data_IF_180233539048
#
_entry.id   IF_180233539048
#
_cell.length_a   1.000
_cell.length_b   1.000
_cell.length_c   1.000
_cell.angle_alpha   90.00
_cell.angle_beta   90.00
_cell.angle_gamma   90.00
#
_symmetry.space_group_name_H-M   'P 1'
#
loop_
_entity.id
_entity.type
_entity.pdbx_description
1 polymer ?
#
# COMPACT_ATOMS: atom_id res chain seq x y z
N UNK A 1 5.15 -6.78 12.45
CA UNK A 1 4.03 -7.69 12.99
C UNK A 1 4.34 -6.81 14.91
N UNK A 2 3.66 -6.83 15.70
CA UNK A 2 3.52 -6.37 16.74
C UNK A 2 2.70 -7.33 17.92
N UNK A 3 3.27 -7.88 19.35
CA UNK A 3 2.42 -8.51 19.90
C UNK A 3 1.17 -7.35 20.72
N UNK A 4 -0.14 -7.81 21.15
CA UNK A 4 -1.07 -7.22 21.72
C UNK A 4 -0.80 -7.12 23.00
N UNK A 5 0.00 -6.56 24.00
CA UNK A 5 -0.29 -6.04 25.26
C UNK A 5 -1.54 -5.91 25.43
N UNK A 6 -1.83 -5.45 26.97
CA UNK A 6 -3.16 -5.12 27.36
C UNK A 6 -3.38 -3.82 27.34
N UNK A 7 -2.19 -2.87 27.74
CA UNK A 7 -2.14 -1.44 27.27
C UNK A 7 -2.07 -1.35 26.03
N UNK A 8 -1.59 -1.82 25.00
CA UNK A 8 -2.01 -1.28 23.82
C UNK A 8 -2.88 -2.00 22.96
N UNK A 9 -4.05 -3.00 23.40
CA UNK A 9 -5.60 -3.40 23.43
C UNK A 9 -6.21 -2.28 23.74
N UNK A 10 -6.00 -1.93 24.99
CA UNK A 10 -6.74 -0.50 25.26
C UNK A 10 -6.41 0.28 25.02
N UNK A 11 -5.31 0.97 24.42
CA UNK A 11 -4.87 2.09 23.60
C UNK A 11 -5.69 1.90 22.35
N UNK A 12 -5.58 0.97 21.43
CA UNK A 12 -6.41 0.74 20.36
C UNK A 12 -7.68 0.31 20.41
N UNK A 13 -8.68 -0.02 21.43
CA UNK A 13 -9.82 0.03 21.74
C UNK A 13 -10.35 1.41 21.92
N UNK A 14 -9.68 2.50 22.60
CA UNK A 14 -10.13 3.62 22.66
C UNK A 14 -9.93 4.48 21.12
N UNK A 15 -8.88 4.20 20.48
CA UNK A 15 -8.59 5.23 19.50
C UNK A 15 -9.68 4.53 18.66
N UNK A 16 -9.47 3.19 18.05
CA UNK A 16 -10.70 2.83 17.19
C UNK A 16 -12.35 3.15 17.47
N UNK A 17 -12.31 3.33 18.84
CA UNK A 17 -14.09 3.56 19.27
C UNK A 17 -13.74 5.18 18.67
N UNK A 18 -12.99 6.50 19.34
CA UNK A 18 -13.13 7.84 19.01
C UNK A 18 -13.22 7.52 17.07
N UNK A 19 -12.05 7.35 16.41
CA UNK A 19 -12.28 7.06 15.04
C UNK A 19 -13.46 6.92 14.01
N UNK A 20 -14.11 5.98 14.71
CA UNK A 20 -15.25 5.01 14.32
C UNK A 20 -16.46 5.91 14.14
N UNK A 21 -16.57 7.06 15.57
CA UNK A 21 -17.23 7.80 16.48
C UNK A 21 -17.31 9.42 15.63
N UNK A 22 -16.30 9.78 15.21
CA UNK A 22 -15.62 10.58 14.54
C UNK A 22 -16.14 10.69 13.31
N UNK A 23 -16.09 9.78 12.28
CA UNK A 23 -15.90 9.59 11.22
C UNK A 23 -16.98 8.78 10.74
N UNK A 24 -18.13 7.79 11.09
CA UNK A 24 -19.47 6.74 11.06
C UNK A 24 -19.95 7.99 9.69
N UNK A 25 -20.39 9.20 10.33
CA UNK A 25 -21.56 10.31 9.66
C UNK A 25 -21.47 10.75 8.42
N UNK A 26 -19.49 10.29 7.67
CA UNK A 26 -19.84 11.15 6.23
C UNK A 26 -20.24 9.55 5.44
N UNK A 27 -21.06 10.70 4.62
CA UNK A 27 -21.62 9.63 3.08
C UNK A 27 -20.48 8.90 2.38
N UNK A 28 -19.08 9.18 2.31
CA UNK A 28 -18.08 8.76 1.89
C UNK A 28 -17.30 7.62 2.27
N UNK A 29 -18.08 7.48 3.55
CA UNK A 29 -17.38 6.19 4.23
C UNK A 29 -18.37 4.88 3.77
N UNK A 30 -17.37 3.97 2.72
CA UNK A 30 -17.95 2.87 2.15
C UNK A 30 -17.54 1.62 2.91
N UNK A 31 -16.31 1.51 3.15
CA UNK A 31 -15.49 -0.03 3.95
C UNK A 31 -14.76 0.65 5.08
N UNK A 32 -14.64 -0.31 5.89
CA UNK A 32 -13.83 -0.09 7.44
C UNK A 32 -13.19 -1.61 7.82
N UNK A 33 -11.69 -1.09 6.82
CA UNK A 33 -10.76 -1.69 7.15
C UNK A 33 -9.85 -1.83 8.52
N UNK A 34 -9.79 -3.25 9.05
CA UNK A 34 -9.14 -2.99 10.07
C UNK A 34 -7.25 -2.82 10.34
N UNK A 35 -6.60 -3.30 9.33
CA UNK A 35 -5.74 -2.90 8.96
C UNK A 35 -5.11 -3.11 7.43
N UNK A 36 -3.67 -2.18 7.04
CA UNK A 36 -3.48 -2.43 6.08
C UNK A 36 -2.05 -3.47 5.93
N UNK A 37 -2.28 -4.54 4.83
CA UNK A 37 -1.63 -5.78 4.43
C UNK A 37 -0.75 -7.00 5.37
N UNK A 38 -1.50 -6.09 7.19
CA UNK A 38 -1.06 -7.09 7.96
C UNK A 38 -1.33 -8.42 8.31
N UNK A 39 -2.89 -9.26 7.81
CA UNK A 39 -3.11 -9.99 7.30
C UNK A 39 -2.18 -10.99 6.73
N UNK A 40 -1.89 -10.19 5.50
CA UNK A 40 -0.85 -10.98 4.30
C UNK A 40 0.50 -10.80 5.25
N UNK A 41 0.86 -10.24 5.92
CA UNK A 41 2.62 -10.04 6.74
C UNK A 41 2.43 -11.29 7.60
N UNK A 42 1.21 -11.34 8.17
CA UNK A 42 1.91 -12.39 9.91
C UNK A 42 1.62 -13.57 9.18
N UNK A 43 0.81 -14.01 7.85
CA UNK A 43 0.75 -15.22 7.18
C UNK A 43 2.10 -15.60 6.48
N UNK A 44 2.71 -14.58 6.01
CA UNK A 44 4.25 -14.90 5.43
C UNK A 44 5.01 -15.14 6.21
N UNK A 45 4.98 -14.22 7.38
CA UNK A 45 6.23 -14.48 8.70
C UNK A 45 5.98 -15.76 9.57
N UNK A 46 4.43 -16.38 9.32
CA UNK A 46 3.92 -17.35 10.79
C UNK A 46 4.72 -18.73 9.00
N UNK A 47 4.50 -18.68 8.39
CA UNK A 47 4.72 -20.13 7.44
C UNK A 47 6.40 -20.19 6.86
N UNK A 48 7.22 -19.81 7.70
CA UNK A 48 8.62 -19.97 7.68
C UNK A 48 9.25 -20.29 6.26
N UNK A 49 9.12 -19.03 5.35
CA UNK A 49 9.64 -18.97 4.03
C UNK A 49 9.58 -20.35 3.23
N UNK A 50 8.09 -20.94 3.52
CA UNK A 50 8.32 -22.14 2.00
C UNK A 50 7.44 -21.49 1.02
N UNK A 51 7.02 -19.67 1.28
CA UNK A 51 6.41 -19.55 -0.03
C UNK A 51 7.64 -18.77 0.03
N UNK A 52 8.99 -19.15 -1.43
CA UNK A 52 9.79 -18.39 -1.91
C UNK A 52 9.16 -18.28 -3.27
N UNK A 53 7.83 -18.49 -3.75
CA UNK A 53 7.46 -17.52 -4.77
C UNK A 53 7.15 -15.97 -4.27
N UNK A 54 7.53 -15.59 -5.37
CA UNK A 54 7.17 -13.92 -5.26
C UNK A 54 5.52 -14.18 -5.50
N UNK A 55 5.31 -13.05 -4.47
CA UNK A 55 3.86 -12.75 -4.37
C UNK A 55 3.68 -11.77 -5.26
N UNK A 56 2.82 -12.53 -6.47
CA UNK A 56 2.15 -11.49 -7.50
C UNK A 56 1.52 -9.98 -7.46
N UNK A 57 2.30 -9.24 -7.78
CA UNK A 57 2.53 -7.86 -7.43
C UNK A 57 3.42 -7.36 -6.41
N UNK A 58 3.81 -8.06 -5.72
CA UNK A 58 5.04 -7.37 -4.45
C UNK A 58 6.50 -7.69 -5.24
N UNK A 59 7.17 -6.89 -5.44
CA UNK A 59 8.44 -6.78 -6.14
C UNK A 59 9.51 -6.40 -4.81
N UNK A 60 9.53 -7.64 -4.49
CA UNK A 60 11.14 -7.68 -3.32
C UNK A 60 11.10 -9.08 -2.48
N UNK A 61 12.28 -9.22 -2.17
CA UNK A 61 12.67 -10.23 -0.98
C UNK A 61 12.66 -9.53 0.34
N UNK A 62 11.56 -9.75 0.75
CA UNK A 62 11.50 -9.12 2.17
C UNK A 62 12.43 -10.23 3.30
N UNK A 63 12.89 -9.83 4.13
CA UNK A 63 13.89 -10.41 5.26
C UNK A 63 12.74 -11.32 5.97
N UNK A 64 12.55 -12.31 6.55
CA UNK A 64 11.60 -13.29 6.54
C UNK A 64 11.70 -12.74 8.37
N UNK A 65 10.73 -12.10 8.51
CA UNK A 65 10.85 -11.85 9.97
C UNK A 65 9.33 -13.14 10.39
N UNK A 66 9.98 -14.10 11.34
CA UNK A 66 9.19 -15.12 11.91
C UNK A 66 7.99 -14.48 12.97
N UNK A 67 6.74 -14.70 12.67
CA UNK A 67 5.78 -14.05 13.35
C UNK A 67 5.69 -15.40 14.46
N UNK A 68 6.06 -14.75 15.40
CA UNK A 68 5.17 -15.79 16.84
C UNK A 68 3.94 -16.52 16.96
N UNK A 69 3.77 -17.53 16.92
CA UNK A 69 2.53 -17.91 17.13
C UNK A 69 1.68 -17.08 17.77
N UNK A 70 1.78 -16.34 18.83
CA UNK A 70 1.10 -15.05 19.89
C UNK A 70 0.93 -14.35 18.78
N UNK A 71 1.72 -13.71 17.93
CA UNK A 71 1.39 -12.47 17.09
C UNK A 71 0.07 -13.02 15.80
N UNK A 72 0.44 -14.47 15.49
CA UNK A 72 -0.67 -14.69 14.74
C UNK A 72 -2.07 -14.62 15.63
N UNK A 73 -2.35 -14.94 16.61
CA UNK A 73 -3.31 -15.49 17.45
C UNK A 73 -3.94 -13.73 18.28
N UNK A 74 -2.76 -13.00 18.22
CA UNK A 74 -3.59 -11.70 18.44
C UNK A 74 -3.94 -10.84 17.40
N UNK A 75 -3.26 -11.19 16.03
CA UNK A 75 -4.12 -10.84 14.68
C UNK A 75 -5.39 -11.02 14.65
N UNK A 76 -6.09 -12.16 14.98
CA UNK A 76 -7.53 -12.51 14.95
C UNK A 76 -8.02 -11.91 16.18
N UNK A 77 -7.31 -11.85 17.44
CA UNK A 77 -8.18 -11.77 18.43
C UNK A 77 -8.80 -9.84 18.13
N UNK A 78 -7.59 -9.49 17.26
CA UNK A 78 -7.62 -7.94 17.21
C UNK A 78 -8.56 -7.55 16.48
N UNK A 79 -8.21 -8.04 15.24
CA UNK A 79 -8.86 -7.74 13.69
C UNK A 79 -10.11 -8.32 12.90
N UNK A 80 -10.39 -9.78 13.99
CA UNK A 80 -11.81 -10.63 13.63
C UNK A 80 -12.55 -10.55 14.65
N UNK A 81 -11.95 -10.21 16.21
CA UNK A 81 -12.71 -10.02 17.26
C UNK A 81 -13.30 -9.06 18.04
N UNK A 82 -12.09 -8.14 18.20
CA UNK A 82 -12.12 -7.05 19.22
C UNK A 82 -12.95 -5.95 18.35
N UNK A 83 -12.38 -5.58 16.74
CA UNK A 83 -12.33 -4.65 16.49
C UNK A 83 -14.09 -4.46 15.50
N UNK A 84 -14.65 -5.37 14.99
CA UNK A 84 -15.75 -6.50 14.42
C UNK A 84 -16.92 -5.63 15.89
N UNK A 85 -16.47 -6.31 16.75
CA UNK A 85 -17.38 -5.84 18.29
C UNK A 85 -17.81 -4.33 18.51
N UNK A 86 -16.54 -3.78 18.34
CA UNK A 86 -16.63 -2.30 18.54
C UNK A 86 -17.42 -1.46 16.92
N UNK A 87 -17.48 -2.18 16.13
CA UNK A 87 -18.08 -1.64 15.16
C UNK A 87 -19.32 -2.06 14.97
N UNK A 88 -20.04 -3.30 15.28
CA UNK A 88 -21.14 -3.60 15.73
C UNK A 88 -22.46 -2.56 16.53
N UNK A 89 -21.03 -2.41 17.87
CA UNK A 89 -21.78 -1.54 19.02
C UNK A 89 -22.03 0.21 18.15
N UNK A 90 -20.62 0.70 17.61
CA UNK A 90 -20.69 2.44 17.39
C UNK A 90 -20.96 2.67 16.09
N UNK A 91 -21.27 0.76 14.65
CA UNK A 91 -21.79 1.69 13.52
C UNK A 91 -21.92 0.17 13.05
N UNK A 92 -23.28 -0.18 13.17
CA UNK A 92 -24.21 -1.55 13.51
C UNK A 92 -24.30 -1.48 11.67
N UNK A 93 -24.55 -0.65 11.03
CA UNK A 93 -25.03 -0.42 9.44
C UNK A 93 -23.75 -0.47 8.56
N UNK A 94 -22.57 -0.38 9.02
CA UNK A 94 -20.93 -0.01 8.46
C UNK A 94 -20.89 -1.54 7.90
N UNK A 95 -20.15 -1.57 6.88
CA UNK A 95 -19.18 -2.95 6.59
C UNK A 95 -17.78 -2.66 7.07
N UNK A 96 -17.55 -3.96 7.69
CA UNK A 96 -16.37 -3.94 8.01
C UNK A 96 -15.56 -4.87 7.66
N UNK A 97 -14.03 -4.69 7.21
CA UNK A 97 -12.94 -5.94 6.93
C UNK A 97 -11.76 -5.91 7.48
N UNK A 98 -11.71 -7.15 7.51
CA UNK A 98 -10.10 -7.05 8.61
C UNK A 98 -9.18 -6.58 8.25
N UNK A 99 -8.68 -6.71 6.68
CA UNK A 99 -7.74 -6.28 6.37
C UNK A 99 -8.19 -5.37 4.92
N UNK A 100 -7.11 -5.20 4.85
CA UNK A 100 -6.92 -4.18 2.62
C UNK A 100 -5.44 -4.82 2.27
N UNK A 101 -5.03 -5.82 1.28
CA UNK A 101 -6.12 -6.52 1.19
C UNK A 101 -6.64 -7.79 2.25
N UNK A 102 -7.82 -8.54 1.35
CA UNK A 102 -8.17 -9.52 2.28
C UNK A 102 -9.09 -10.13 1.43
N UNK A 103 -9.46 -11.57 1.39
CA UNK A 103 -11.21 -12.30 1.31
C UNK A 103 -11.94 -12.39 2.50
N UNK A 104 -12.32 -11.96 3.64
CA UNK A 104 -12.85 -12.07 4.85
C UNK A 104 -12.10 -12.21 6.01
N UNK A 105 -11.05 -12.66 5.89
CA UNK A 105 -10.15 -13.09 7.16
C UNK A 105 -9.97 -14.59 7.40
N UNK A 106 -9.32 -15.28 8.09
CA UNK A 106 -8.89 -16.53 8.85
C UNK A 106 -7.84 -16.95 7.36
N UNK A 107 -7.06 -15.65 7.26
CA UNK A 107 -5.96 -16.27 6.05
C UNK A 107 -6.11 -16.99 4.77
N UNK A 108 -7.51 -16.83 4.33
CA UNK A 108 -7.88 -17.67 3.30
C UNK A 108 -8.18 -17.13 2.14
N UNK A 109 -7.51 -17.38 0.65
CA UNK A 109 -7.13 -16.40 -0.51
C UNK A 109 -7.03 -15.51 -0.32
N UNK A 110 -5.89 -14.45 0.30
CA UNK A 110 -5.61 -13.48 0.42
C UNK A 110 -5.88 -12.54 -0.81
N UNK A 111 -4.96 -13.18 -1.77
CA UNK A 111 -5.18 -12.60 -2.92
C UNK A 111 -5.68 -13.00 -4.20
N UNK A 112 -6.65 -13.44 -3.65
CA UNK A 112 -8.00 -14.01 -4.71
C UNK A 112 -8.47 -12.98 -5.44
N UNK A 113 -8.66 -12.29 -6.76
CA UNK A 113 -8.42 -11.45 -7.56
C UNK A 113 -10.27 -11.00 -7.22
N UNK A 114 -11.37 -12.26 -7.19
CA UNK A 114 -12.68 -12.02 -6.95
C UNK A 114 -13.47 -11.81 -6.07
N UNK A 115 -12.86 -12.09 -4.81
CA UNK A 115 -12.91 -12.15 -3.44
C UNK A 115 -12.48 -10.81 -2.29
N UNK A 116 -13.57 -10.57 -2.30
CA UNK A 116 -12.75 -9.35 -1.11
C UNK A 116 -12.20 -7.92 -2.04
N UNK A 117 -11.67 -7.81 -1.55
CA UNK A 117 -10.40 -6.24 -2.43
C UNK A 117 -8.88 -7.05 -2.24
N UNK A 118 -8.65 -6.27 -3.34
CA UNK A 118 -7.04 -6.27 -4.21
C UNK A 118 -6.38 -5.25 -3.85
N UNK A 119 -4.54 -5.55 -3.69
CA UNK A 119 -3.57 -4.64 -4.12
C UNK A 119 -3.06 -5.07 -4.97
N UNK A 120 -2.74 -4.28 -5.88
CA UNK A 120 -1.87 -4.51 -7.60
C UNK A 120 -0.76 -3.83 -7.41
N UNK A 121 0.38 -3.99 -7.16
CA UNK A 121 1.34 -3.54 -7.38
C UNK A 121 2.75 -4.25 -8.65
N UNK A 122 2.36 -5.00 -9.49
CA UNK A 122 2.71 -5.34 -10.56
C UNK A 122 3.73 -4.23 -11.27
N UNK A 123 2.73 -3.34 -11.76
CA UNK A 123 3.37 -2.04 -12.24
C UNK A 123 3.36 -1.08 -10.84
N UNK A 124 4.85 -0.10 -10.88
CA UNK A 124 5.83 -0.15 -9.93
C UNK A 124 6.71 -0.77 -9.14
N UNK A 125 5.95 -1.91 -8.67
CA UNK A 125 7.06 -3.27 -7.59
C UNK A 125 7.45 -3.84 -8.37
N UNK A 126 6.68 -4.37 -8.77
CA UNK A 126 7.24 -5.50 -9.83
C UNK A 126 7.49 -5.42 -11.18
N UNK A 127 7.93 -4.19 -11.59
CA UNK A 127 8.66 -3.47 -13.04
C UNK A 127 7.24 -3.77 -14.06
N UNK A 128 6.55 -3.94 -14.07
CA UNK A 128 5.07 -4.55 -15.39
C UNK A 128 4.82 -3.40 -15.92
N UNK A 129 4.45 -3.22 -17.14
CA UNK A 129 4.19 -2.56 -18.06
C UNK A 129 2.82 -1.62 -17.77
N UNK A 130 2.58 -0.38 -18.45
CA UNK A 130 1.25 0.00 -17.20
C UNK A 130 0.26 -0.99 -18.43
N UNK A 131 0.60 -1.50 -19.68
CA UNK A 131 -0.65 -2.72 -20.49
C UNK A 131 -0.55 -3.79 -19.30
N UNK A 132 0.14 -4.02 -18.32
CA UNK A 132 -0.41 -4.95 -17.85
C UNK A 132 -1.39 -5.42 -16.85
N UNK A 133 -1.88 -4.18 -16.19
CA UNK A 133 -3.26 -4.13 -16.01
C UNK A 133 -4.69 -4.67 -16.65
N UNK A 134 -4.19 -4.90 -17.98
CA UNK A 134 -5.58 -5.76 -19.01
C UNK A 134 -5.35 -6.76 -18.88
N UNK A 135 -4.31 -7.89 -17.83
CA UNK A 135 -4.36 -9.06 -17.81
C UNK A 135 -4.81 -9.04 -16.31
N UNK A 136 -5.42 -8.26 -15.72
CA UNK A 136 -6.35 -8.35 -13.90
C UNK A 136 -7.53 -7.94 -14.33
N UNK A 137 -8.33 -8.78 -13.68
CA UNK A 137 -9.81 -8.34 -13.75
C UNK A 137 -10.55 -8.55 -12.33
N UNK A 138 -9.89 -7.18 -10.93
CA UNK A 138 -10.51 -7.29 -9.58
C UNK A 138 -11.91 -6.70 -9.95
N UNK A 139 -12.42 -7.75 -8.90
CA UNK A 139 -13.44 -7.74 -8.44
C UNK A 139 -13.46 -5.61 -7.34
N UNK A 140 -12.86 -6.28 -6.82
CA UNK A 140 -12.49 -4.14 -5.95
C UNK A 140 -10.76 -4.06 -5.90
N UNK A 141 -10.12 -3.34 -6.47
CA UNK A 141 -9.12 -2.58 -6.98
C UNK A 141 -9.20 -1.73 -5.68
N UNK A 142 -8.86 -2.21 -4.41
CA UNK A 142 -8.40 -1.16 -3.13
C UNK A 142 -7.09 0.12 -3.42
N UNK A 143 -6.10 -0.72 -4.00
CA UNK A 143 -4.63 -0.01 -3.74
C UNK A 143 -3.82 -0.71 -5.28
N UNK A 144 -3.58 0.40 -5.84
CA UNK A 144 -2.80 0.52 -6.68
C UNK A 144 -1.85 1.54 -7.11
N UNK A 145 -1.03 1.73 -7.53
CA UNK A 145 -0.08 3.57 -7.40
C UNK A 145 1.15 3.61 -8.14
N UNK A 146 1.41 4.81 -8.07
CA UNK A 146 3.02 4.94 -8.84
C UNK A 146 3.58 6.14 -8.29
N UNK A 147 4.63 6.45 -7.90
CA UNK A 147 5.67 7.57 -7.47
C UNK A 147 6.04 7.97 -8.99
N UNK A 148 6.11 9.86 -8.59
CA UNK A 148 6.73 10.49 -8.88
C UNK A 148 7.72 11.73 -7.89
N UNK A 149 8.66 12.40 -8.63
CA UNK A 149 9.61 13.58 -7.93
C UNK A 149 8.17 14.40 -7.86
N UNK A 150 8.29 15.13 -7.01
CA UNK A 150 7.22 16.46 -6.55
C UNK A 150 7.94 17.70 -7.38
N UNK A 151 6.97 18.85 -7.92
CA UNK A 151 7.55 19.67 -8.87
C UNK A 151 8.45 20.91 -8.40
N UNK A 152 9.28 21.33 -8.73
CA UNK A 152 9.98 22.01 -8.54
C UNK A 152 9.93 23.57 -7.65
N UNK A 153 8.60 23.95 -7.17
CA UNK A 153 8.13 24.69 -6.64
C UNK A 153 8.55 23.86 -5.02
N UNK A 154 8.43 22.45 -4.68
CA UNK A 154 8.44 21.73 -3.27
C UNK A 154 9.97 21.75 -3.17
N UNK A 155 10.25 21.26 -4.67
CA UNK A 155 11.98 20.94 -4.50
C UNK A 155 12.86 22.21 -4.07
N UNK A 156 12.39 23.47 -4.16
CA UNK A 156 13.06 24.26 -3.75
C UNK A 156 13.47 24.54 -2.28
N UNK A 157 11.94 24.61 -1.73
CA UNK A 157 11.72 24.55 -0.47
C UNK A 157 12.57 23.72 0.55
N UNK A 158 13.34 22.68 -0.04
CA UNK A 158 14.17 22.06 0.71
C UNK A 158 15.33 22.02 0.34
N UNK A 159 16.08 22.65 -0.98
CA UNK A 159 16.85 22.86 -1.54
C UNK A 159 17.65 23.44 -2.22
N UNK A 160 19.40 24.17 -2.23
CA UNK A 160 19.70 25.00 -2.44
C UNK A 160 19.96 24.37 -4.00
N UNK A 161 20.34 25.62 -4.42
CA UNK A 161 20.53 25.25 -6.30
C UNK A 161 21.75 24.17 -6.33
N UNK A 162 22.43 23.98 -6.08
CA UNK A 162 23.91 22.66 -5.66
C UNK A 162 22.93 21.56 -5.27
N UNK A 163 21.91 21.42 -4.86
CA UNK A 163 21.23 20.19 -4.68
C UNK A 163 20.28 19.36 -5.52
N UNK A 164 19.84 21.03 -6.54
CA UNK A 164 18.77 20.42 -7.72
C UNK A 164 19.49 19.56 -8.78
N UNK A 165 19.86 18.23 -8.00
CA UNK A 165 19.46 17.30 -9.17
C UNK A 165 19.27 15.62 -8.55
N UNK A 166 19.33 15.01 -9.05
CA UNK A 166 18.49 13.45 -8.70
C UNK A 166 19.56 12.45 -7.70
N UNK A 167 20.80 13.44 -7.96
CA UNK A 167 22.12 12.52 -7.41
C UNK A 167 22.60 13.34 -6.01
N UNK A 168 21.90 14.08 -6.01
CA UNK A 168 22.22 15.15 -4.32
C UNK A 168 21.96 14.37 -3.17
N UNK A 169 22.75 14.34 -1.97
CA UNK A 169 22.16 14.05 -0.67
C UNK A 169 21.16 14.29 -0.50
N UNK A 170 20.72 15.52 -0.79
CA UNK A 170 19.52 16.11 -0.02
C UNK A 170 18.38 15.97 -1.03
N UNK A 171 18.18 15.16 -1.98
CA UNK A 171 17.41 14.60 -2.97
C UNK A 171 17.31 13.11 -2.59
N UNK A 172 18.35 12.38 -2.37
CA UNK A 172 18.45 10.69 -1.86
C UNK A 172 17.80 11.17 -0.38
N UNK A 173 18.37 11.61 0.61
CA UNK A 173 17.58 11.73 1.95
C UNK A 173 16.06 12.10 1.72
N UNK A 174 15.02 12.79 1.12
CA UNK A 174 13.79 13.09 1.02
C UNK A 174 13.14 11.77 0.06
N UNK A 175 14.13 11.24 -0.49
CA UNK A 175 13.82 9.62 -1.26
C UNK A 175 13.18 8.81 0.17
N UNK A 176 12.45 8.55 0.13
CA UNK A 176 11.30 7.48 1.35
C UNK A 176 11.64 5.78 0.97
N UNK A 177 11.66 5.51 -0.08
CA UNK A 177 11.48 4.22 -1.09
C UNK A 177 12.47 4.32 -1.61
N UNK A 178 13.53 3.72 -0.86
CA UNK A 178 15.08 3.11 -1.61
C UNK A 178 15.04 2.57 -3.17
N UNK A 179 14.23 2.31 -3.63
CA UNK A 179 14.59 1.59 -5.35
C UNK A 179 13.54 2.46 -6.36
N UNK A 180 13.29 4.21 -5.42
CA UNK A 180 12.41 4.80 -6.50
C UNK A 180 12.64 5.32 -7.23
N UNK A 181 13.90 6.21 -6.55
CA UNK A 181 14.75 6.83 -8.09
C UNK A 181 14.72 5.74 -9.43
N UNK A 182 15.46 4.63 -8.98
CA UNK A 182 15.62 3.54 -10.00
C UNK A 182 14.44 3.08 -10.85
N UNK A 183 13.39 3.29 -10.07
CA UNK A 183 11.84 2.62 -11.10
C UNK A 183 11.75 3.90 -11.28
N UNK A 184 11.31 5.53 -11.05
CA UNK A 184 10.99 6.09 -11.79
C UNK A 184 11.93 6.22 -13.03
N UNK A 185 13.32 5.99 -13.22
CA UNK A 185 14.44 5.87 -14.37
C UNK A 185 13.89 5.01 -15.28
N UNK A 186 13.61 4.03 -14.80
CA UNK A 186 13.70 2.36 -15.41
C UNK A 186 11.97 2.90 -16.46
N UNK A 187 11.13 3.28 -15.76
CA UNK A 187 9.85 3.45 -16.46
C UNK A 187 9.89 4.61 -17.66
N UNK A 188 10.72 6.06 -17.04
CA UNK A 188 10.79 6.84 -17.75
C UNK A 188 11.99 6.37 -19.31
N UNK A 189 12.80 5.92 -18.78
CA UNK A 189 13.55 4.86 -20.37
C UNK A 189 12.64 4.06 -21.38
N UNK A 190 11.50 3.61 -20.52
CA UNK A 190 10.36 2.84 -21.54
C UNK A 190 9.63 3.18 -22.42
N UNK A 191 8.98 4.85 -21.68
CA UNK A 191 7.89 4.95 -22.00
C UNK A 191 8.02 6.78 -22.66
N UNK A 192 9.54 7.26 -21.95
CA UNK A 192 9.92 8.10 -23.02
C UNK A 192 10.96 8.86 -23.11
N UNK A 193 11.33 9.56 -24.06
CA UNK A 193 13.24 10.18 -24.14
C UNK A 193 13.26 10.56 -23.14
N UNK A 194 14.92 10.74 -22.48
CA UNK A 194 15.55 10.68 -21.50
C UNK A 194 15.10 12.71 -21.59
N UNK A 195 14.83 13.15 -20.22
CA UNK A 195 14.99 14.43 -19.90
C UNK A 195 16.44 15.00 -19.80
N UNK A 196 16.07 15.85 -20.43
CA UNK A 196 17.75 17.21 -20.82
C UNK A 196 18.14 17.78 -19.89
N UNK A 197 17.15 18.16 -18.98
CA UNK A 197 17.59 18.60 -17.60
C UNK A 197 16.93 18.05 -16.44
N UNK A 198 17.33 18.69 -14.56
CA UNK A 198 16.56 18.14 -13.94
C UNK A 198 15.24 18.61 -13.65
N UNK A 199 14.67 19.98 -14.76
CA UNK A 199 13.35 20.35 -14.61
C UNK A 199 12.29 19.76 -15.32
N UNK A 200 12.81 19.28 -16.30
CA UNK A 200 12.12 18.32 -17.43
C UNK A 200 11.88 16.79 -17.21
N UNK A 201 12.98 16.41 -15.81
CA UNK A 201 12.78 15.05 -14.98
C UNK A 201 12.06 15.20 -14.03
N UNK A 202 11.58 15.94 -13.41
CA UNK A 202 10.21 16.35 -12.54
C UNK A 202 9.34 16.05 -13.06
N UNK A 203 9.56 16.80 -13.93
CA UNK A 203 7.95 17.31 -15.07
C UNK A 203 7.49 15.87 -15.90
N UNK A 204 8.63 14.88 -16.23
CA UNK A 204 8.53 13.87 -17.02
C UNK A 204 8.11 12.80 -15.80
N UNK A 205 8.59 12.96 -14.76
CA UNK A 205 8.19 12.15 -13.90
C UNK A 205 6.64 12.43 -13.37
N UNK A 206 6.33 13.27 -12.76
CA UNK A 206 4.50 13.63 -12.98
C UNK A 206 3.76 12.89 -14.20
N UNK A 207 4.22 13.17 -15.40
CA UNK A 207 3.46 12.83 -16.34
C UNK A 207 3.65 11.60 -16.53
N UNK A 208 4.83 10.93 -16.42
CA UNK A 208 4.63 9.15 -16.19
C UNK A 208 3.86 8.72 -14.92
N UNK A 209 3.78 9.18 -13.92
CA UNK A 209 2.55 8.69 -12.88
C UNK A 209 1.10 9.41 -13.27
N UNK A 210 0.68 10.09 -14.33
CA UNK A 210 -0.15 10.75 -14.66
C UNK A 210 -0.91 9.12 -15.45
N UNK A 211 0.45 8.98 -16.17
CA UNK A 211 -0.28 8.19 -17.21
C UNK A 211 -0.49 6.60 -16.73
N UNK A 212 0.44 6.13 -15.61
CA UNK A 212 0.49 4.86 -15.65
C UNK A 212 -0.93 4.66 -14.48
N UNK A 213 -1.14 5.64 -13.59
CA UNK A 213 -2.57 6.31 -12.72
C UNK A 213 -4.20 6.18 -13.73
N UNK A 214 -3.93 7.35 -14.69
CA UNK A 214 -4.81 7.38 -15.86
C UNK A 214 -5.40 5.76 -16.13
N UNK A 215 -4.27 5.17 -16.74
CA UNK A 215 -4.61 3.98 -17.42
C UNK A 215 -4.93 2.77 -16.72
N UNK A 216 -4.57 2.55 -15.23
CA UNK A 216 -5.67 1.84 -14.07
C UNK A 216 -6.81 2.21 -14.23
N UNK A 217 -7.23 3.77 -14.08
CA UNK A 217 -8.47 4.33 -13.65
C UNK A 217 -9.28 3.96 -14.39
N UNK A 218 -9.09 4.20 -15.38
CA UNK A 218 -9.28 4.11 -16.95
C UNK A 218 -10.23 2.33 -17.51
N UNK A 219 -9.64 1.88 -16.90
CA UNK A 219 -9.24 0.05 -16.96
C UNK A 219 -10.36 -0.37 -15.86
N UNK A 220 -9.97 -0.27 -14.80
CA UNK A 220 -10.22 -0.89 -13.59
C UNK A 220 -11.92 -0.35 -13.13
N UNK A 221 -12.24 1.04 -13.51
CA UNK A 221 -13.36 1.61 -13.47
C UNK A 221 -14.98 0.69 -13.83
#
# INVERSE_FOLDING_TARGET
SYELTEDFEENLKAEFTEVVRRLRHHASMSVWCGNNEMEAQVLEDHWNGEFNELIPGMGGIRPVHHASNKQYYDYIKLYEYILPKIMKKEAPEAFYWPSSPSSGGNYEDIYEENIGDAHYWGVWHGGDQFSDYRKHHFRFLSEFGFQSFPCMETVRSFTEPEDRNVFSEVMEMHQRNTAANGKIMNYLSANYRYPKNFDELLYCSQMLQLDAIRYGVEYFR
#
